data_IF_041057147774
#
_entry.id   IF_041057147774
#
_cell.length_a   1.000
_cell.length_b   1.000
_cell.length_c   1.000
_cell.angle_alpha   90.00
_cell.angle_beta   90.00
_cell.angle_gamma   90.00
#
_symmetry.space_group_name_H-M   'P 1'
#
loop_
_entity.id
_entity.type
_entity.pdbx_description
1 polymer ?
#
# COMPACT_ATOMS: atom_id res chain seq x y z
N UNK A 1 25.44 0.06 -0.62
CA UNK A 1 23.68 0.73 -0.23
C UNK A 1 24.17 2.44 -1.07
N UNK A 2 23.14 2.65 -1.62
CA UNK A 2 22.71 3.93 -2.12
C UNK A 2 22.77 4.82 -1.48
N UNK A 3 23.00 6.04 -1.85
CA UNK A 3 23.07 7.73 -1.32
C UNK A 3 21.56 7.82 -0.49
N UNK A 4 20.79 7.53 -1.38
CA UNK A 4 19.06 7.36 -1.14
C UNK A 4 18.70 6.68 0.11
N UNK A 5 19.60 5.47 0.61
CA UNK A 5 19.00 4.75 1.81
C UNK A 5 19.58 5.49 2.33
N UNK A 6 21.18 5.83 2.96
CA UNK A 6 21.53 6.51 3.81
C UNK A 6 20.81 7.77 3.89
N UNK A 7 20.25 8.66 3.12
CA UNK A 7 19.46 9.78 3.47
C UNK A 7 17.73 9.53 4.46
N UNK A 8 17.40 8.20 3.78
CA UNK A 8 16.33 7.58 4.69
C UNK A 8 16.83 6.92 5.89
N UNK A 9 17.52 6.90 6.46
CA UNK A 9 18.08 6.07 7.50
C UNK A 9 18.57 7.08 8.65
N UNK A 10 18.30 8.79 8.21
CA UNK A 10 18.50 9.16 9.24
C UNK A 10 16.72 9.78 9.98
N UNK A 11 16.25 9.82 9.11
CA UNK A 11 14.49 10.11 9.43
C UNK A 11 13.77 8.72 9.61
N UNK A 12 13.63 7.37 8.92
CA UNK A 12 13.39 6.36 9.17
C UNK A 12 14.08 5.39 9.30
N UNK A 13 14.14 3.79 10.16
CA UNK A 13 15.32 3.06 9.98
C UNK A 13 14.23 2.02 9.75
N UNK A 14 15.05 1.76 8.63
CA UNK A 14 14.83 0.69 7.38
C UNK A 14 15.46 -1.04 8.22
N UNK A 15 14.70 -1.60 8.95
CA UNK A 15 15.17 -3.07 9.57
C UNK A 15 14.72 -4.47 8.92
N UNK A 16 15.74 -5.06 8.79
CA UNK A 16 15.85 -6.93 7.83
C UNK A 16 14.98 -7.63 9.09
N UNK A 17 15.12 -7.27 10.36
CA UNK A 17 14.54 -7.73 11.85
C UNK A 17 13.18 -7.36 12.01
N UNK A 18 12.03 -7.26 11.32
CA UNK A 18 10.96 -7.05 11.61
C UNK A 18 9.84 -7.68 10.85
N UNK A 19 8.63 -7.76 12.06
CA UNK A 19 7.57 -8.39 11.63
C UNK A 19 6.22 -7.63 12.16
N UNK A 20 5.12 -8.05 10.85
CA UNK A 20 4.02 -7.49 10.30
C UNK A 20 3.33 -8.10 11.68
N UNK A 21 1.98 -7.95 12.45
CA UNK A 21 1.22 -8.61 13.23
C UNK A 21 -0.10 -7.93 12.73
N UNK A 22 -0.64 -8.57 12.48
CA UNK A 22 -2.29 -7.40 12.73
C UNK A 22 -3.10 -8.43 13.89
N UNK A 23 -3.16 -7.70 14.45
CA UNK A 23 -4.49 -7.98 15.21
C UNK A 23 -6.02 -7.56 15.05
N UNK A 24 -7.11 -7.79 16.03
CA UNK A 24 -8.93 -7.53 15.53
C UNK A 24 -8.89 -5.78 16.18
N UNK A 25 -7.90 -5.33 16.37
CA UNK A 25 -7.90 -3.89 16.56
C UNK A 25 -7.23 -2.99 15.93
N UNK A 26 -6.04 -3.48 14.92
CA UNK A 26 -4.59 -3.13 14.02
C UNK A 26 -3.85 -3.70 13.82
N UNK A 27 -3.12 -3.23 13.17
CA UNK A 27 -1.89 -3.50 12.85
C UNK A 27 -0.92 -3.00 13.00
N UNK A 28 -0.07 -3.65 13.25
CA UNK A 28 1.05 -3.28 14.08
C UNK A 28 2.66 -3.97 13.84
N UNK A 29 3.24 -3.50 13.86
CA UNK A 29 5.04 -3.86 13.47
C UNK A 29 5.89 -4.27 14.86
N UNK A 30 6.43 -5.42 14.85
CA UNK A 30 7.47 -5.67 15.57
C UNK A 30 9.15 -5.39 15.20
N UNK A 31 9.50 -4.90 15.93
CA UNK A 31 11.48 -4.66 15.90
C UNK A 31 11.98 -4.43 16.80
N UNK A 32 13.19 -5.71 17.40
CA UNK A 32 14.32 -5.87 18.20
C UNK A 32 13.22 -6.22 19.44
N UNK A 33 12.09 -6.68 19.38
CA UNK A 33 11.31 -7.07 20.80
C UNK A 33 10.46 -6.07 21.02
N UNK A 34 10.28 -4.60 20.41
CA UNK A 34 9.59 -3.02 20.55
C UNK A 34 8.05 -3.62 19.55
N UNK A 35 6.86 -2.88 19.95
CA UNK A 35 5.98 -2.44 18.75
C UNK A 35 5.84 -1.89 18.91
N UNK A 36 4.99 -1.35 17.69
CA UNK A 36 5.03 0.25 16.38
C UNK A 36 3.58 -0.06 16.08
N UNK A 37 2.67 0.89 16.35
CA UNK A 37 1.37 0.78 15.75
C UNK A 37 1.47 0.96 14.36
N UNK A 38 0.78 0.60 13.56
CA UNK A 38 0.59 1.41 12.19
C UNK A 38 0.46 3.00 12.18
N UNK A 39 0.69 3.62 11.22
CA UNK A 39 0.87 4.65 11.30
C UNK A 39 -1.20 4.78 10.63
N UNK A 40 -1.49 3.87 9.39
CA UNK A 40 -3.39 3.87 8.97
C UNK A 40 -4.11 3.40 10.21
N UNK A 41 -3.26 3.01 11.61
CA UNK A 41 -3.83 2.29 12.55
C UNK A 41 -4.13 3.69 13.66
N UNK A 42 -3.00 4.55 13.90
CA UNK A 42 -3.20 5.88 14.45
C UNK A 42 -3.92 6.94 13.82
N UNK A 43 -3.77 6.94 12.92
CA UNK A 43 -4.63 8.02 11.68
C UNK A 43 -6.23 7.77 11.83
N UNK A 44 -6.37 5.84 11.86
CA UNK A 44 -7.89 5.86 12.20
C UNK A 44 -8.82 6.65 13.50
N UNK A 45 -8.35 7.04 14.67
CA UNK A 45 -8.21 7.73 15.69
C UNK A 45 -8.86 9.50 15.14
N UNK A 46 -8.14 9.77 14.09
CA UNK A 46 -8.14 11.16 13.50
C UNK A 46 -9.77 11.32 12.83
N UNK A 47 -10.43 12.40 13.09
CA UNK A 47 -11.28 12.60 12.54
C UNK A 47 -11.80 12.75 11.33
N UNK A 48 -12.74 12.00 10.69
CA UNK A 48 -12.81 12.14 8.79
C UNK A 48 -13.30 12.94 8.92
N UNK A 49 -12.93 13.75 7.00
CA UNK A 49 -13.55 14.91 6.97
C UNK A 49 -15.39 15.22 6.97
N UNK A 50 -15.88 16.35 6.70
CA UNK A 50 -17.03 16.12 6.45
C UNK A 50 -17.61 15.93 4.95
N UNK A 51 -17.10 15.66 4.25
CA UNK A 51 -17.55 15.12 3.28
C UNK A 51 -17.50 14.10 3.24
N UNK A 52 -16.53 12.96 3.87
CA UNK A 52 -16.77 11.43 4.01
C UNK A 52 -17.73 11.35 4.96
N UNK A 53 -18.41 11.75 5.97
CA UNK A 53 -19.56 11.96 6.69
C UNK A 53 -21.16 11.94 6.04
N UNK A 54 -20.73 13.00 4.80
CA UNK A 54 -21.79 13.44 4.24
C UNK A 54 -22.17 12.08 2.94
N UNK A 55 -21.09 11.63 2.83
CA UNK A 55 -21.33 10.26 1.42
C UNK A 55 -21.59 9.32 2.38
N UNK A 56 -21.39 8.89 3.59
CA UNK A 56 -21.71 8.08 4.21
C UNK A 56 -23.06 7.79 4.91
N UNK A 57 -23.59 9.21 5.44
CA UNK A 57 -25.04 9.15 5.44
C UNK A 57 -25.88 9.47 4.20
N UNK A 58 -25.20 9.79 3.11
CA UNK A 58 -26.13 9.22 1.64
C UNK A 58 -25.98 8.12 0.93
N UNK A 59 -24.72 7.12 1.51
CA UNK A 59 -24.55 5.83 0.90
C UNK A 59 -25.15 4.72 1.62
N UNK A 60 -25.46 4.81 2.85
CA UNK A 60 -26.11 4.39 4.15
C UNK A 60 -25.35 3.15 4.20
N UNK A 61 -25.67 1.53 4.42
CA UNK A 61 -25.05 0.36 4.69
C UNK A 61 -24.57 0.11 3.30
N UNK A 62 -24.42 0.61 2.30
CA UNK A 62 -24.00 0.37 1.07
C UNK A 62 -22.71 0.49 1.19
N UNK A 63 -22.33 1.83 1.93
CA UNK A 63 -20.41 2.18 2.12
C UNK A 63 -19.62 1.01 2.44
N UNK A 64 -20.51 0.04 3.39
CA UNK A 64 -18.85 -0.97 3.60
C UNK A 64 -18.45 -1.69 2.96
N UNK A 65 -19.85 -2.53 1.66
CA UNK A 65 -19.73 -3.19 0.79
C UNK A 65 -18.87 -2.35 -0.43
N UNK A 66 -19.06 -0.97 -0.60
CA UNK A 66 -18.12 -0.36 -1.82
C UNK A 66 -17.13 0.17 -0.97
N UNK A 67 -16.37 0.31 0.00
CA UNK A 67 -15.35 0.56 0.79
C UNK A 67 -14.67 -0.87 0.21
N UNK A 68 -15.06 -1.62 0.92
CA UNK A 68 -14.62 -3.16 1.27
C UNK A 68 -14.59 -4.00 -0.23
N UNK A 69 -14.81 -3.26 -1.44
CA UNK A 69 -14.65 -3.89 -3.01
C UNK A 69 -13.68 -2.67 -3.15
N UNK A 70 -13.60 -1.40 -3.00
CA UNK A 70 -12.21 -0.73 -3.19
C UNK A 70 -10.99 -0.95 -2.65
N UNK A 71 -11.10 -1.38 -1.31
CA UNK A 71 -9.81 -2.23 -0.68
C UNK A 71 -9.36 -3.63 -1.84
N UNK A 72 -10.50 -4.27 -1.70
CA UNK A 72 -10.02 -5.63 -2.76
C UNK A 72 -9.38 -4.97 -4.24
N UNK A 73 -10.22 -4.35 -4.70
CA UNK A 73 -9.51 -3.89 -6.24
C UNK A 73 -8.26 -3.29 -6.07
N UNK A 74 -8.10 -2.47 -4.79
CA UNK A 74 -6.68 -1.70 -5.42
C UNK A 74 -5.50 -2.92 -4.40
N UNK A 75 -5.56 -4.00 -3.63
CA UNK A 75 -4.71 -5.11 -3.45
C UNK A 75 -4.77 -5.58 -4.46
N UNK A 76 -5.79 -6.20 -5.28
CA UNK A 76 -5.13 -6.94 -6.99
C UNK A 76 -4.27 -5.64 -8.23
N UNK A 77 -4.23 -4.86 -8.00
CA UNK A 77 -3.67 -3.35 -8.69
C UNK A 77 -2.04 -3.73 -8.25
N UNK A 78 -2.09 -3.70 -6.67
CA UNK A 78 -0.51 -3.20 -5.94
C UNK A 78 -0.12 -4.79 -6.22
N UNK A 79 -0.79 -5.91 -6.16
CA UNK A 79 -0.15 -7.39 -7.22
C UNK A 79 0.55 -7.20 -8.02
N UNK A 80 -0.36 -6.77 -9.20
CA UNK A 80 -0.17 -6.80 -10.26
C UNK A 80 1.23 -5.43 -10.74
N UNK A 81 0.97 -4.42 -10.01
CA UNK A 81 2.46 -3.44 -9.82
C UNK A 81 3.37 -4.64 -9.45
N UNK A 82 3.47 -5.34 -8.22
CA UNK A 82 4.64 -5.64 -7.86
C UNK A 82 5.45 -6.96 -8.71
N UNK A 83 4.22 -8.20 -9.43
CA UNK A 83 4.51 -8.63 -10.24
C UNK A 83 5.13 -7.97 -11.22
N UNK A 84 4.84 -7.09 -12.27
CA UNK A 84 5.37 -6.30 -13.36
C UNK A 84 6.99 -5.55 -12.84
N UNK A 85 6.93 -4.59 -11.68
CA UNK A 85 8.36 -4.79 -11.68
C UNK A 85 9.13 -5.97 -11.20
N UNK A 86 8.96 -6.92 -10.91
CA UNK A 86 9.72 -7.99 -10.66
C UNK A 86 9.94 -8.73 -12.38
N UNK A 87 9.33 -8.12 -13.18
CA UNK A 87 9.50 -8.58 -14.42
C UNK A 87 9.04 -9.58 -14.87
N UNK A 88 7.68 -9.63 -14.54
CA UNK A 88 6.98 -10.93 -14.69
C UNK A 88 5.74 -10.29 -15.89
N UNK A 89 5.40 -10.91 -16.80
CA UNK A 89 4.44 -10.68 -17.96
C UNK A 89 2.83 -10.54 -18.06
N UNK A 90 2.46 -9.63 -17.89
CA UNK A 90 0.97 -9.52 -17.31
C UNK A 90 0.01 -9.33 -18.59
N UNK A 91 -0.51 -10.18 -19.09
CA UNK A 91 -1.86 -9.80 -20.23
C UNK A 91 -2.60 -10.11 -19.99
N UNK A 92 -4.13 -8.43 -20.75
CA UNK A 92 -5.41 -8.49 -20.20
C UNK A 92 -6.13 -9.59 -20.96
N UNK A 93 -5.48 -10.24 -21.99
CA UNK A 93 -5.90 -11.49 -22.86
C UNK A 93 -5.18 -12.65 -22.60
N UNK A 94 -5.88 -13.94 -22.08
CA UNK A 94 -5.27 -15.13 -22.47
C UNK A 94 -6.15 -15.83 -23.15
N UNK A 95 -5.81 -16.30 -23.99
CA UNK A 95 -6.53 -17.11 -25.27
C UNK A 95 -7.72 -16.84 -25.59
N UNK A 96 -7.91 -15.23 -25.75
CA UNK A 96 -8.65 -14.54 -25.92
C UNK A 96 -10.16 -14.40 -24.67
N UNK A 97 -9.85 -14.16 -23.80
CA UNK A 97 -10.20 -14.39 -22.32
C UNK A 97 -10.03 -13.53 -21.28
N UNK A 98 -10.26 -12.40 -20.92
CA UNK A 98 -10.32 -11.14 -19.71
C UNK A 98 -9.92 -11.72 -18.68
N UNK A 99 -8.22 -12.10 -18.48
CA UNK A 99 -7.54 -12.45 -17.18
C UNK A 99 -8.19 -10.83 -15.82
N UNK A 100 -8.23 -10.46 -16.10
CA UNK A 100 -8.76 -9.34 -15.31
C UNK A 100 -10.12 -8.23 -15.73
N UNK A 101 -10.86 -7.91 -14.43
CA UNK A 101 -11.81 -6.85 -14.63
C UNK A 101 -11.05 -5.92 -15.58
N UNK A 102 -11.55 -5.25 -16.56
CA UNK A 102 -11.23 -3.87 -17.73
C UNK A 102 -10.80 -2.94 -16.35
N UNK A 103 -11.41 -2.67 -15.39
CA UNK A 103 -11.54 -1.57 -14.31
C UNK A 103 -10.21 -1.60 -13.51
N UNK A 104 -9.62 -3.10 -13.23
CA UNK A 104 -8.63 -3.16 -12.45
C UNK A 104 -7.45 -3.09 -13.29
N UNK A 105 -7.88 -3.24 -14.63
CA UNK A 105 -6.55 -3.56 -15.68
C UNK A 105 -6.27 -1.81 -15.93
N UNK A 106 -7.03 -1.25 -16.13
CA UNK A 106 -7.01 0.07 -16.35
C UNK A 106 -6.44 0.85 -14.96
N UNK A 107 -6.63 0.57 -14.21
CA UNK A 107 -5.73 0.98 -13.12
C UNK A 107 -4.44 0.77 -12.59
N UNK A 108 -4.00 -1.02 -13.39
CA UNK A 108 -2.59 -1.04 -13.25
C UNK A 108 -1.66 -0.44 -14.68
N UNK A 109 -2.77 0.05 -15.57
CA UNK A 109 -2.14 0.49 -16.90
C UNK A 109 -1.84 2.11 -16.72
N UNK A 110 -2.36 2.70 -15.82
CA UNK A 110 -1.93 4.05 -15.64
C UNK A 110 -0.83 3.98 -14.71
N UNK A 111 -0.29 3.12 -13.86
CA UNK A 111 0.89 2.71 -13.12
C UNK A 111 1.64 2.59 -14.17
N UNK A 112 2.05 1.60 -15.25
CA UNK A 112 2.95 1.24 -16.39
C UNK A 112 3.27 2.59 -17.33
N UNK A 113 2.02 3.52 -17.75
CA UNK A 113 1.92 4.73 -18.51
C UNK A 113 2.88 5.67 -17.54
N UNK A 114 3.07 5.97 -16.32
CA UNK A 114 3.53 6.56 -15.14
C UNK A 114 5.00 5.71 -15.42
N UNK A 115 5.26 4.49 -14.70
CA UNK A 115 6.43 4.05 -14.76
C UNK A 115 7.55 4.24 -16.18
N UNK A 116 6.79 4.14 -16.88
CA UNK A 116 7.57 4.22 -18.94
C UNK A 116 7.66 5.86 -19.12
N UNK A 117 6.72 6.71 -18.57
CA UNK A 117 7.08 7.82 -18.96
C UNK A 117 8.13 8.65 -18.11
N UNK A 118 8.39 8.51 -16.58
CA UNK A 118 9.29 8.92 -15.73
C UNK A 118 10.59 8.18 -15.36
N UNK A 119 10.31 6.68 -15.86
CA UNK A 119 11.61 5.46 -16.01
C UNK A 119 12.30 5.96 -14.49
N UNK A 120 11.89 5.82 -13.65
CA UNK A 120 12.07 5.79 -12.10
C UNK A 120 12.99 4.30 -11.71
N UNK A 121 14.08 4.97 -11.39
CA UNK A 121 14.72 3.42 -10.20
C UNK A 121 14.29 2.97 -9.33
N UNK A 122 13.70 1.96 -9.19
CA UNK A 122 13.19 1.03 -7.82
C UNK A 122 14.59 0.60 -7.23
N UNK A 123 14.30 0.99 -5.85
CA UNK A 123 15.30 1.21 -4.73
C UNK A 123 14.66 -0.72 -4.11
N UNK A 124 13.47 -0.36 -3.51
CA UNK A 124 12.97 -1.73 -3.07
C UNK A 124 12.06 -1.04 -3.01
N UNK A 125 10.81 -2.88 -2.94
CA UNK A 125 9.46 -2.41 -2.58
C UNK A 125 8.85 -3.07 -1.60
N UNK A 126 7.72 -2.81 -0.67
CA UNK A 126 7.65 -3.06 -0.07
C UNK A 126 7.94 -3.62 1.53
N UNK A 127 8.27 -2.30 1.77
CA UNK A 127 9.74 -1.84 2.58
C UNK A 127 8.95 -1.11 4.24
N UNK A 128 9.24 -1.80 4.67
CA UNK A 128 8.92 -1.86 6.46
C UNK A 128 9.86 -0.12 7.41
N UNK A 129 8.93 0.51 7.10
CA UNK A 129 9.80 1.54 8.01
C UNK A 129 9.48 1.98 8.75
N UNK A 130 10.11 2.31 9.85
CA UNK A 130 10.11 2.46 11.49
C UNK A 130 10.15 3.95 12.13
N UNK A 131 9.76 5.08 12.38
CA UNK A 131 10.03 6.05 13.10
C UNK A 131 10.29 5.44 14.85
N UNK A 132 11.22 6.04 15.42
CA UNK A 132 11.61 5.21 16.91
C UNK A 132 11.13 6.60 17.74
N UNK A 133 11.00 8.00 17.07
CA UNK A 133 10.39 9.63 17.45
C UNK A 133 9.37 9.30 17.12
N UNK A 134 8.63 8.86 16.63
CA UNK A 134 6.53 9.20 16.45
C UNK A 134 6.89 7.71 17.29
N UNK A 135 7.25 6.93 17.55
CA UNK A 135 6.71 5.51 17.77
C UNK A 135 5.74 4.53 16.92
N UNK A 136 6.30 4.69 15.74
CA UNK A 136 4.89 4.32 14.79
C UNK A 136 5.72 3.49 13.61
N UNK A 137 5.09 2.84 12.37
CA UNK A 137 5.72 1.86 11.83
C UNK A 137 4.86 1.88 10.58
N UNK A 138 5.40 1.58 9.55
CA UNK A 138 4.29 1.22 8.44
C UNK A 138 4.64 0.69 6.83
N UNK A 139 4.33 0.30 5.89
CA UNK A 139 4.96 -0.15 4.99
C UNK A 139 4.68 0.37 3.93
N UNK A 140 6.01 0.68 2.91
CA UNK A 140 5.72 1.74 1.93
C UNK A 140 6.07 1.08 0.46
N UNK A 141 5.15 1.34 -0.52
CA UNK A 141 5.25 0.44 -1.51
C UNK A 141 6.18 0.14 -2.27
N UNK A 142 6.95 1.80 -2.66
CA UNK A 142 8.07 1.69 -3.26
C UNK A 142 8.86 2.98 -2.86
#
# INVERSE_FOLDING_TARGET
MTEIKKSFNRILEISDDHKQITLPDGRYYQRNGEYYPSVTYVLSYYPKGKYFEDWLKKVGYASEHIVKKAGEEGTLVHEMIEDYLNGKELNFLQHGIPMYNPRIWQMFMRFVDFWETYNPTLIEAEVHLFSDELKVAGTCDM
#
